data_IF_399819672133
#
_entry.id   IF_399819672133
#
_cell.length_a   1.000
_cell.length_b   1.000
_cell.length_c   1.000
_cell.angle_alpha   90.00
_cell.angle_beta   90.00
_cell.angle_gamma   90.00
#
_symmetry.space_group_name_H-M   'P 1'
#
loop_
_entity.id
_entity.type
_entity.pdbx_description
1 polymer ?
#
# COMPACT_ATOMS: atom_id res chain seq x y z
N UNK A 1 10.50 4.42 1.28
CA UNK A 1 9.33 4.56 1.01
C UNK A 1 8.85 6.12 -0.09
N UNK A 2 9.89 7.25 0.56
CA UNK A 2 9.97 8.37 -0.36
C UNK A 2 10.20 8.13 -1.56
N UNK A 3 10.56 7.20 -2.35
CA UNK A 3 10.86 6.97 -3.69
C UNK A 3 9.03 6.49 -4.69
N UNK A 4 8.68 5.91 -3.72
CA UNK A 4 6.74 5.56 -3.91
C UNK A 4 6.15 6.50 -4.06
N UNK A 5 6.32 8.19 -3.55
CA UNK A 5 5.51 9.18 -3.15
C UNK A 5 5.82 9.70 -4.60
N UNK A 6 6.87 10.42 -4.74
CA UNK A 6 7.27 10.33 -6.15
C UNK A 6 6.96 10.04 -7.35
N UNK A 7 7.18 8.88 -7.32
CA UNK A 7 7.52 8.46 -8.79
C UNK A 7 5.79 7.87 -9.12
N UNK A 8 5.26 7.75 -8.15
CA UNK A 8 3.48 6.62 -8.66
C UNK A 8 2.54 7.84 -9.03
N UNK A 9 3.05 8.84 -9.57
CA UNK A 9 2.25 9.82 -10.06
C UNK A 9 2.37 9.99 -11.69
N UNK A 10 4.13 9.59 -12.17
CA UNK A 10 4.40 9.52 -13.11
C UNK A 10 4.70 8.21 -13.85
N UNK A 11 4.47 6.66 -13.21
CA UNK A 11 4.53 5.35 -13.38
C UNK A 11 3.05 5.22 -13.71
N UNK A 12 3.56 3.85 -15.01
CA UNK A 12 2.17 2.99 -15.78
C UNK A 12 1.78 2.32 -14.76
N UNK A 13 0.53 2.44 -15.00
CA UNK A 13 -0.54 1.77 -13.96
C UNK A 13 -0.47 0.36 -13.21
N UNK A 14 0.02 -0.64 -13.80
CA UNK A 14 0.59 -1.95 -13.34
C UNK A 14 2.00 -1.28 -12.20
N UNK A 15 3.04 -0.67 -12.52
CA UNK A 15 4.05 0.07 -11.75
C UNK A 15 3.31 0.07 -10.68
N UNK A 16 2.34 1.39 -10.95
CA UNK A 16 1.30 2.14 -9.62
C UNK A 16 0.86 0.81 -8.50
N UNK A 17 -0.12 0.03 -9.32
CA UNK A 17 -0.44 -1.23 -8.67
C UNK A 17 0.39 -2.31 -8.14
N UNK A 18 1.76 -2.34 -8.34
CA UNK A 18 2.76 -2.73 -7.71
C UNK A 18 3.48 -2.18 -6.64
N UNK A 19 3.57 -0.93 -7.12
CA UNK A 19 3.85 0.23 -5.92
C UNK A 19 3.11 0.44 -4.76
N UNK A 20 2.27 0.19 -4.76
CA UNK A 20 0.89 0.37 -3.79
C UNK A 20 0.98 -0.94 -2.95
N UNK A 21 0.86 -2.35 -3.77
CA UNK A 21 1.17 -3.47 -3.01
C UNK A 21 2.18 -3.39 -2.36
N UNK A 22 3.61 -3.02 -2.68
CA UNK A 22 4.30 -2.97 -1.53
C UNK A 22 4.47 -2.15 -0.25
N UNK A 23 3.37 -0.75 -0.89
CA UNK A 23 3.31 -0.47 0.44
C UNK A 23 2.02 -0.80 1.53
N UNK A 24 1.43 -1.73 1.20
CA UNK A 24 0.52 -2.25 2.03
C UNK A 24 1.00 -3.34 2.59
N UNK A 25 2.25 -4.31 1.72
CA UNK A 25 2.47 -5.29 2.58
C UNK A 25 3.96 -4.84 3.39
N UNK A 26 4.74 -3.66 3.28
CA UNK A 26 5.54 -2.85 4.25
C UNK A 26 4.38 -2.25 5.43
N UNK A 27 3.63 -1.70 5.38
CA UNK A 27 2.38 -1.73 6.15
C UNK A 27 1.97 -2.71 6.91
N UNK A 28 2.06 -3.47 6.70
CA UNK A 28 0.95 -4.99 7.11
C UNK A 28 2.19 -5.61 8.17
N UNK A 29 3.18 -5.92 7.10
CA UNK A 29 4.46 -7.05 7.94
C UNK A 29 5.59 -6.51 9.02
N UNK A 30 5.92 -4.80 8.52
CA UNK A 30 7.15 -4.25 9.19
C UNK A 30 6.02 -3.12 10.61
N UNK A 31 6.14 -4.07 11.34
CA UNK A 31 5.17 -2.61 12.63
C UNK A 31 5.78 -1.31 12.79
N UNK A 32 7.27 -1.40 12.61
CA UNK A 32 7.63 -0.21 12.82
C UNK A 32 7.40 0.93 11.70
N UNK A 33 6.93 0.54 10.47
CA UNK A 33 6.73 0.96 9.46
C UNK A 33 5.19 1.51 9.23
N UNK A 34 4.22 0.72 10.05
CA UNK A 34 2.99 1.17 10.11
C UNK A 34 2.69 2.16 9.91
N UNK A 35 2.72 3.36 10.79
CA UNK A 35 2.17 4.38 10.90
C UNK A 35 3.04 5.46 9.49
N UNK A 36 3.95 5.12 8.93
CA UNK A 36 5.13 6.03 8.16
C UNK A 36 3.99 5.56 6.89
N UNK A 37 4.08 4.24 6.76
CA UNK A 37 3.38 3.49 5.50
C UNK A 37 1.63 4.54 5.53
N UNK A 38 0.88 4.25 6.52
CA UNK A 38 -0.56 4.99 6.49
C UNK A 38 -0.36 6.60 6.14
N UNK A 39 0.63 7.31 6.55
CA UNK A 39 1.10 8.76 6.41
C UNK A 39 0.84 8.96 4.67
N UNK A 40 1.96 7.88 3.38
CA UNK A 40 2.35 8.59 2.87
C UNK A 40 1.18 7.48 1.82
N UNK A 41 0.35 6.69 2.07
CA UNK A 41 -0.75 5.96 1.24
C UNK A 41 -1.99 7.11 1.32
N UNK A 42 -2.34 7.68 2.08
CA UNK A 42 -3.18 8.87 2.35
C UNK A 42 -2.61 10.20 1.86
N UNK A 43 -1.10 10.61 1.61
CA UNK A 43 -0.57 11.64 0.33
C UNK A 43 -0.99 10.78 -0.98
N UNK A 44 -0.85 9.74 -1.11
CA UNK A 44 -1.18 8.92 -2.58
C UNK A 44 -2.71 9.03 -3.09
N UNK A 45 -3.48 8.55 -2.29
CA UNK A 45 -5.04 8.75 -2.18
C UNK A 45 -5.46 9.86 -3.58
N UNK A 46 -4.89 10.87 -2.88
CA UNK A 46 -5.01 12.31 -2.38
C UNK A 46 -5.29 12.83 -4.27
N UNK A 47 -4.12 11.67 -5.31
CA UNK A 47 -3.59 12.19 -6.72
C UNK A 47 -4.42 11.07 -7.42
N UNK A 48 -5.74 10.35 -7.13
CA UNK A 48 -5.40 9.23 -8.07
C UNK A 48 -7.50 9.09 -8.17
N UNK A 49 -7.79 10.40 -7.57
CA UNK A 49 -8.91 10.35 -7.84
C UNK A 49 -9.52 11.01 -8.44
N UNK A 50 -9.79 10.10 -9.69
CA UNK A 50 -10.29 10.09 -11.21
C UNK A 50 -9.78 8.95 -12.52
N UNK A 51 -9.34 8.10 -12.13
CA UNK A 51 -8.56 7.15 -13.15
C UNK A 51 -9.37 6.10 -13.10
N UNK A 52 -9.95 5.00 -14.13
CA UNK A 52 -10.43 4.40 -14.35
C UNK A 52 -10.64 3.02 -13.82
N UNK A 53 -9.03 3.06 -13.19
CA UNK A 53 -8.67 1.64 -12.56
C UNK A 53 -9.19 1.76 -11.18
N UNK A 54 -9.51 0.70 -11.06
CA UNK A 54 -9.54 0.10 -8.89
C UNK A 54 -8.43 0.10 -8.76
N UNK A 55 -7.32 1.14 -8.21
CA UNK A 55 -6.30 0.65 -7.09
C UNK A 55 -6.93 0.52 -5.95
N UNK A 56 -6.68 -0.50 -5.37
CA UNK A 56 -7.00 -0.85 -3.74
C UNK A 56 -6.33 0.24 -2.89
N UNK A 57 -7.54 1.00 -2.14
CA UNK A 57 -6.60 1.81 -1.16
C UNK A 57 -5.85 1.16 -0.02
N UNK A 58 -4.64 1.66 0.19
CA UNK A 58 -3.75 0.83 1.16
C UNK A 58 -4.14 1.11 1.97
N UNK A 59 -4.76 2.78 2.99
CA UNK A 59 -5.22 2.73 4.14
C UNK A 59 -6.18 2.83 4.83
N UNK A 60 -7.09 2.02 4.09
CA UNK A 60 -8.34 1.39 4.48
C UNK A 60 -8.01 -0.29 4.66
N UNK A 61 -6.85 -0.95 3.47
CA UNK A 61 -6.22 -2.45 3.94
C UNK A 61 -5.33 -2.15 5.26
N UNK A 62 -5.05 -1.87 5.54
CA UNK A 62 -3.59 -1.44 6.72
C UNK A 62 -3.92 -1.46 7.65
N UNK A 63 -5.43 -0.67 7.65
CA UNK A 63 -6.41 -0.80 8.83
C UNK A 63 -7.17 -1.94 9.41
N UNK A 64 -7.81 -2.58 8.04
CA UNK A 64 -8.34 -3.61 7.60
C UNK A 64 -7.49 -4.90 8.42
N UNK A 65 -6.12 -5.09 7.94
CA UNK A 65 -5.19 -6.56 8.50
C UNK A 65 -5.05 -5.97 10.30
N UNK A 66 -4.69 -4.39 10.60
CA UNK A 66 -4.32 -4.12 11.75
C UNK A 66 -5.85 -4.57 13.07
N UNK A 67 -7.15 -4.45 12.21
CA UNK A 67 -8.68 -4.62 12.61
C UNK A 67 -8.46 -6.20 13.23
N UNK A 68 -7.63 -6.69 11.83
CA UNK A 68 -7.81 -8.55 11.52
C UNK A 68 -7.03 -9.11 12.94
N UNK A 69 -6.09 -8.37 13.62
CA UNK A 69 -5.17 -8.51 14.58
C UNK A 69 -3.80 -9.58 13.82
N UNK A 70 -3.96 -9.34 12.05
CA UNK A 70 -2.96 -9.79 11.70
C UNK A 70 -1.65 -8.89 11.24
N UNK A 71 -1.19 -7.85 11.82
CA UNK A 71 -0.09 -7.14 11.78
C UNK A 71 0.97 -8.34 12.04
N UNK A 72 2.29 -8.04 11.66
CA UNK A 72 3.43 -8.94 11.37
C UNK A 72 3.36 -10.29 11.06
N UNK A 73 2.24 -10.99 10.48
CA UNK A 73 1.89 -12.34 10.48
C UNK A 73 3.17 -12.19 8.86
N UNK A 74 4.21 -12.41 8.62
CA UNK A 74 4.52 -12.60 7.57
C UNK A 74 4.38 -14.30 6.85
N UNK A 75 3.92 -14.37 5.52
CA UNK A 75 3.80 -15.27 4.73
C UNK A 75 4.43 -15.39 3.54
N UNK A 76 4.88 -17.24 3.27
CA UNK A 76 5.10 -16.85 1.98
C UNK A 76 3.88 -16.97 0.76
N UNK A 77 3.85 -16.66 -0.20
CA UNK A 77 3.09 -16.98 -0.84
C UNK A 77 2.48 -18.12 -1.41
N UNK A 78 1.35 -18.39 -0.99
CA UNK A 78 0.83 -19.91 -1.50
C UNK A 78 0.78 -19.93 -3.16
N UNK A 79 1.41 -20.95 -3.49
CA UNK A 79 1.30 -21.20 -4.73
C UNK A 79 0.77 -22.50 -4.49
N UNK A 80 -0.62 -22.76 -5.63
CA UNK A 80 -1.13 -23.85 -5.82
C UNK A 80 -1.47 -24.45 -7.39
#
# INVERSE_FOLDING_TARGET
MVRVQIEIHKADEQVRHNMNRFLIAAGCYVTALTGYAISIADKIKTGTDGQPYKMPNATAYIKKVQAKGSLRKKKKMAMC
#
